data_IF_381605153521
#
_entry.id   IF_381605153521
#
_cell.length_a   1.000
_cell.length_b   1.000
_cell.length_c   1.000
_cell.angle_alpha   90.00
_cell.angle_beta   90.00
_cell.angle_gamma   90.00
#
_symmetry.space_group_name_H-M   'P 1'
#
loop_
_entity.id
_entity.type
_entity.pdbx_description
1 polymer ?
#
# COMPACT_ATOMS: atom_id res chain seq x y z
N UNK A 1 -6.55 20.18 -8.31
CA UNK A 1 -6.52 19.03 -10.17
C UNK A 1 -5.60 17.94 -9.08
N UNK A 2 -6.35 16.50 -9.19
CA UNK A 2 -5.19 15.30 -8.98
C UNK A 2 -6.06 14.25 -9.45
N UNK A 3 -6.44 14.76 -10.38
CA UNK A 3 -7.16 13.45 -11.49
C UNK A 3 -6.43 12.41 -11.56
N UNK A 4 -5.85 11.70 -10.53
CA UNK A 4 -5.01 10.37 -10.48
C UNK A 4 -6.10 9.22 -11.55
N UNK A 5 -4.97 9.80 -12.69
CA UNK A 5 -5.69 8.90 -13.89
C UNK A 5 -5.15 6.82 -13.16
N UNK A 6 -6.55 6.29 -13.18
CA UNK A 6 -6.72 5.29 -12.71
C UNK A 6 -5.59 4.47 -12.98
N UNK A 7 -4.29 4.58 -12.63
CA UNK A 7 -3.13 3.28 -13.43
C UNK A 7 -4.05 1.58 -12.84
N UNK A 8 -4.38 1.23 -13.45
CA UNK A 8 -4.70 0.01 -14.28
C UNK A 8 -4.08 -0.99 -12.62
N UNK A 9 -5.20 -1.14 -12.31
CA UNK A 9 -4.82 -1.84 -11.08
C UNK A 9 -4.63 -3.77 -11.12
N UNK A 10 -3.76 -3.89 -11.12
CA UNK A 10 -3.31 -5.42 -11.61
C UNK A 10 -4.15 -6.79 -10.70
N UNK A 11 -3.81 -6.07 -9.18
CA UNK A 11 -4.39 -6.89 -8.19
C UNK A 11 -4.28 -6.14 -6.87
N UNK A 12 -5.39 -6.14 -6.37
CA UNK A 12 -5.13 -5.87 -4.61
C UNK A 12 -5.81 -6.86 -3.48
N UNK A 13 -5.69 -6.53 -2.55
CA UNK A 13 -5.70 -7.41 -1.42
C UNK A 13 -5.88 -6.51 -0.29
N UNK A 14 -6.76 -6.75 0.38
CA UNK A 14 -7.30 -5.79 1.92
C UNK A 14 -7.16 -6.38 3.03
N UNK A 15 -6.70 -5.64 3.98
CA UNK A 15 -6.40 -6.18 5.39
C UNK A 15 -7.48 -5.20 6.09
N UNK A 16 -8.12 -5.61 7.08
CA UNK A 16 -9.17 -4.90 7.84
C UNK A 16 -7.78 -5.29 9.12
N UNK A 17 -7.64 -3.71 10.39
CA UNK A 17 -6.91 -4.20 11.46
C UNK A 17 -8.22 -3.07 12.78
N UNK A 18 -9.17 -3.58 12.89
CA UNK A 18 -10.25 -2.56 13.79
C UNK A 18 -10.76 -1.51 13.07
N UNK A 19 -9.44 -0.30 13.34
CA UNK A 19 -9.91 0.89 13.44
C UNK A 19 -9.59 1.25 12.18
N UNK A 20 -8.16 0.69 11.05
CA UNK A 20 -7.59 0.69 10.13
C UNK A 20 -7.77 -0.36 9.55
N UNK A 21 -7.72 0.34 7.89
CA UNK A 21 -7.65 -0.26 6.72
C UNK A 21 -6.61 -0.65 5.71
N UNK A 22 -5.46 -1.26 5.55
CA UNK A 22 -4.59 -1.86 5.08
C UNK A 22 -5.22 -2.00 3.37
N UNK A 23 -4.37 -1.59 2.55
CA UNK A 23 -4.83 -1.65 0.97
C UNK A 23 -3.60 -2.51 0.40
N UNK A 24 -3.40 -3.30 -0.10
CA UNK A 24 -2.09 -3.67 -1.13
C UNK A 24 -2.44 -3.54 -2.67
N UNK A 25 -2.12 -2.88 -3.57
CA UNK A 25 -2.59 -2.63 -4.72
C UNK A 25 -1.13 -3.14 -5.58
N UNK A 26 -1.20 -3.66 -6.36
CA UNK A 26 -0.27 -4.12 -7.73
C UNK A 26 -0.86 -3.31 -8.86
N UNK A 27 -0.16 -2.22 -9.29
CA UNK A 27 -0.40 -1.37 -10.09
C UNK A 27 0.69 -1.25 -11.40
N UNK A 28 -0.03 -1.16 -12.67
CA UNK A 28 0.89 -0.91 -14.04
C UNK A 28 1.64 0.59 -14.17
N UNK A 29 2.89 0.80 -13.81
CA UNK A 29 3.43 2.16 -14.19
C UNK A 29 3.10 2.13 -15.71
N UNK A 30 3.18 3.68 -15.98
CA UNK A 30 2.87 4.04 -17.75
C UNK A 30 4.20 3.29 -18.41
N UNK A 31 5.40 2.89 -17.75
CA UNK A 31 6.54 2.44 -18.80
C UNK A 31 6.43 0.36 -18.76
N UNK A 32 5.02 0.11 -17.91
CA UNK A 32 4.66 -1.05 -18.06
C UNK A 32 5.12 -2.08 -17.10
N UNK A 33 6.21 -1.43 -16.17
CA UNK A 33 6.17 -2.46 -15.06
C UNK A 33 5.73 -2.14 -14.07
N UNK A 34 4.96 -2.87 -13.27
CA UNK A 34 4.31 -3.45 -12.07
C UNK A 34 5.01 -2.53 -11.07
N UNK A 35 4.58 -1.81 -9.90
CA UNK A 35 4.69 -1.41 -8.80
C UNK A 35 3.64 -2.00 -7.43
N UNK A 36 4.03 -1.21 -6.06
CA UNK A 36 3.17 -2.38 -5.18
C UNK A 36 2.56 -0.67 -4.31
N UNK A 37 1.50 -0.58 -4.66
CA UNK A 37 1.37 0.78 -3.24
C UNK A 37 0.47 -0.13 -2.08
N UNK A 38 1.31 0.25 -0.68
CA UNK A 38 0.45 -0.07 0.42
C UNK A 38 -0.48 1.33 0.61
N UNK A 39 -1.06 1.17 0.98
CA UNK A 39 -2.33 2.48 2.12
C UNK A 39 -2.86 1.32 2.59
N UNK A 40 -2.65 2.82 3.97
CA UNK A 40 -3.61 2.47 5.13
C UNK A 40 -4.56 3.81 5.24
N UNK A 41 -6.10 2.79 5.55
CA UNK A 41 -6.63 4.33 5.40
C UNK A 41 -7.58 4.08 7.41
N UNK A 42 -7.69 5.03 8.11
CA UNK A 42 -8.21 5.40 9.35
C UNK A 42 -9.47 6.42 9.70
N UNK A 43 -10.08 6.19 10.41
CA UNK A 43 -11.09 7.23 10.67
C UNK A 43 -10.66 8.08 12.29
N UNK A 44 -10.40 9.61 12.11
CA UNK A 44 -10.16 10.10 13.35
C UNK A 44 -11.24 10.54 13.91
N UNK A 45 -11.80 10.53 14.92
CA UNK A 45 -12.79 11.08 16.10
C UNK A 45 -13.64 12.15 15.71
N UNK A 46 -12.87 13.32 14.96
CA UNK A 46 -14.35 13.92 14.45
C UNK A 46 -14.55 13.58 13.44
N UNK A 47 -14.24 12.38 12.54
CA UNK A 47 -14.98 11.41 11.42
C UNK A 47 -14.15 11.91 9.76
N UNK A 48 -12.97 12.43 9.76
CA UNK A 48 -11.89 12.81 9.03
C UNK A 48 -11.31 11.76 8.58
N UNK A 49 -11.25 10.77 7.48
CA UNK A 49 -10.47 10.08 6.87
C UNK A 49 -9.08 10.33 6.03
N UNK A 50 -8.46 9.70 7.39
CA UNK A 50 -7.20 10.12 7.17
C UNK A 50 -6.66 8.46 6.26
N UNK A 51 -5.53 9.09 4.97
CA UNK A 51 -4.87 8.20 4.10
C UNK A 51 -3.68 8.06 4.30
N UNK A 52 -2.75 7.14 4.49
CA UNK A 52 -1.14 7.10 4.57
C UNK A 52 -0.79 6.24 3.37
N UNK A 53 0.40 6.75 2.30
CA UNK A 53 0.48 6.11 1.26
C UNK A 53 1.76 5.56 1.01
N UNK A 54 2.46 4.32 0.55
CA UNK A 54 4.01 3.84 -0.03
C UNK A 54 3.68 3.44 -1.18
N UNK A 55 4.64 3.78 -1.86
CA UNK A 55 4.60 3.19 -3.53
C UNK A 55 6.27 2.33 -3.42
N UNK A 56 5.96 1.16 -3.40
CA UNK A 56 7.32 0.23 -3.82
C UNK A 56 7.63 -0.12 -5.10
N UNK A 57 8.53 0.41 -5.75
CA UNK A 57 8.71 -0.08 -7.33
C UNK A 57 9.37 -1.69 -7.36
N UNK A 58 9.36 -2.52 -8.77
CA UNK A 58 9.74 -3.45 -8.48
C UNK A 58 11.19 -4.08 -8.22
N UNK A 59 12.19 -2.81 -8.43
CA UNK A 59 13.41 -3.20 -8.15
C UNK A 59 14.02 -2.89 -6.93
N UNK A 60 13.06 -2.48 -5.52
CA UNK A 60 13.43 -2.58 -4.04
C UNK A 60 12.44 -3.31 -3.58
N UNK A 61 11.37 -3.91 -3.89
CA UNK A 61 10.53 -5.14 -3.31
C UNK A 61 10.93 -6.10 -2.81
N UNK A 62 11.92 -6.99 -2.80
CA UNK A 62 13.10 -7.51 -2.49
C UNK A 62 13.75 -7.23 -1.10
N UNK A 63 14.04 -6.40 -1.19
CA UNK A 63 14.83 -5.57 0.16
C UNK A 63 13.89 -5.24 1.10
N UNK A 64 13.15 -4.56 0.38
CA UNK A 64 11.39 -4.45 1.32
C UNK A 64 11.13 -5.47 2.14
N UNK A 65 10.25 -6.47 1.48
CA UNK A 65 9.75 -7.37 1.72
C UNK A 65 11.03 -8.54 3.19
N UNK A 66 11.89 -8.67 2.39
CA UNK A 66 13.10 -9.07 3.48
C UNK A 66 13.34 -8.27 4.89
N UNK A 67 13.07 -6.80 4.66
CA UNK A 67 13.19 -6.09 6.10
C UNK A 67 11.93 -6.32 6.71
N UNK A 68 10.61 -6.24 5.98
CA UNK A 68 8.69 -6.24 7.04
C UNK A 68 9.03 -7.74 7.58
N UNK A 69 9.30 -8.71 7.12
CA UNK A 69 9.45 -10.30 7.66
C UNK A 69 10.00 -10.17 8.70
N UNK A 70 11.49 -9.76 8.39
CA UNK A 70 12.50 -9.69 9.79
C UNK A 70 12.10 -8.94 10.86
N UNK A 71 11.13 -7.68 10.72
CA UNK A 71 10.55 -6.66 11.37
C UNK A 71 9.49 -7.61 11.95
N UNK A 72 8.93 -8.06 11.15
CA UNK A 72 7.91 -9.18 12.04
C UNK A 72 8.01 -10.08 13.02
N UNK A 73 9.42 -10.75 12.79
CA UNK A 73 9.87 -11.77 13.80
C UNK A 73 10.08 -11.72 15.33
N UNK A 74 9.90 -9.93 15.48
CA UNK A 74 9.59 -9.27 17.37
C UNK A 74 8.39 -9.02 16.80
N UNK A 75 7.07 -8.56 16.47
CA UNK A 75 5.81 -9.01 16.53
C UNK A 75 5.48 -10.13 16.92
N UNK A 76 5.13 -9.94 18.22
CA UNK A 76 4.92 -11.50 18.77
C UNK A 76 3.02 -11.22 19.85
#
# INVERSE_FOLDING_TARGET
>A
MEQNAQQEVVNSQVVKAGGKTYFFDVKKAKSGNNYLTISETWKKKDGESVRNRLMIFSDNLREFSTALAEAGKFLK
#
